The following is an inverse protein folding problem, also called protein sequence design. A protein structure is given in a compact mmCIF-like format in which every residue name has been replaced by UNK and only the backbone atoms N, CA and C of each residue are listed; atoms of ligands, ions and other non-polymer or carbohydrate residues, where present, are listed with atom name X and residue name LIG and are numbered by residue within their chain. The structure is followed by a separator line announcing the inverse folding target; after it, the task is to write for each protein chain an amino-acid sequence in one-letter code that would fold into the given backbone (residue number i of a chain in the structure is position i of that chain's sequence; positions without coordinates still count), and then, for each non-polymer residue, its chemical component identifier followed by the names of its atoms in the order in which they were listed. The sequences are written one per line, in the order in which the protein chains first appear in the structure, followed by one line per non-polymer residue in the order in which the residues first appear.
data_IF_911180777453
#
_entry.id   IF_911180777453
#
_cell.length_a   1.000
_cell.length_b   1.000
_cell.length_c   1.000
_cell.angle_alpha   90.00
_cell.angle_beta   90.00
_cell.angle_gamma   90.00
#
_symmetry.space_group_name_H-M   'P 1'
#
loop_
_entity.id
_entity.type
_entity.pdbx_description
1 polymer ?
#
# COMPACT_ATOMS: atom_id res chain seq x y z
N UNK A 1 -2.02 -21.28 7.58
CA UNK A 1 -1.44 -20.08 7.74
C UNK A 1 -0.50 -20.02 7.40
N UNK A 2 0.57 -20.72 7.60
CA UNK A 2 2.18 -20.72 7.56
C UNK A 2 2.36 -20.40 6.27
N UNK A 3 1.76 -20.77 5.39
CA UNK A 3 1.46 -20.98 3.67
C UNK A 3 1.57 -19.24 3.06
N UNK A 4 0.39 -18.88 3.72
CA UNK A 4 0.54 -17.51 3.24
C UNK A 4 1.16 -16.39 3.68
N UNK A 5 1.55 -16.64 5.11
CA UNK A 5 2.49 -15.90 5.45
C UNK A 5 4.12 -15.60 4.95
N UNK A 6 4.38 -17.04 4.38
CA UNK A 6 5.31 -16.77 3.79
C UNK A 6 5.40 -16.40 2.15
N UNK A 7 4.49 -15.71 1.70
CA UNK A 7 4.06 -15.16 0.52
C UNK A 7 5.04 -14.01 0.43
N UNK A 8 5.30 -13.38 -0.83
CA UNK A 8 6.01 -12.06 -0.90
C UNK A 8 5.12 -10.77 -0.86
N UNK A 9 5.53 -9.85 -0.14
CA UNK A 9 4.54 -8.59 -0.66
C UNK A 9 4.36 -7.37 -1.69
N UNK A 10 5.49 -7.89 -2.49
CA UNK A 10 5.67 -7.03 -3.37
C UNK A 10 6.52 -7.69 -4.50
N UNK A 11 6.63 -7.14 -5.49
CA UNK A 11 8.02 -7.66 -6.88
C UNK A 11 8.23 -5.95 -7.10
N UNK A 12 9.94 -6.37 -8.14
CA UNK A 12 10.21 -5.21 -8.76
C UNK A 12 10.48 -6.43 -10.23
N UNK A 13 9.71 -5.64 -11.22
CA UNK A 13 9.61 -6.00 -12.64
C UNK A 13 10.68 -5.16 -13.11
N UNK A 14 11.55 -5.84 -13.88
CA UNK A 14 12.45 -5.35 -14.99
C UNK A 14 12.86 -4.12 -14.15
N UNK A 15 12.99 -3.98 -12.97
CA UNK A 15 13.58 -3.00 -12.38
C UNK A 15 13.26 -1.47 -12.88
N UNK A 16 11.71 -1.67 -12.79
CA UNK A 16 10.79 -0.36 -13.54
C UNK A 16 9.50 -0.19 -12.60
N UNK A 17 8.66 -1.71 -12.74
CA UNK A 17 7.43 -1.52 -11.77
C UNK A 17 7.50 -2.23 -10.79
N UNK A 18 7.10 -1.97 -9.38
CA UNK A 18 6.51 -2.05 -8.44
C UNK A 18 5.19 -3.00 -8.64
N UNK A 19 5.34 -4.57 -8.53
CA UNK A 19 3.97 -4.57 -8.05
C UNK A 19 3.98 -5.18 -6.75
N UNK A 20 2.75 -4.96 -6.53
CA UNK A 20 1.54 -4.98 -5.38
C UNK A 20 0.08 -5.46 -5.34
N UNK A 21 -0.38 -6.23 -4.11
CA UNK A 21 -1.69 -6.37 -4.25
C UNK A 21 -2.77 -5.63 -4.36
N UNK A 22 -2.31 -4.60 -3.33
CA UNK A 22 -3.39 -3.43 -3.38
C UNK A 22 -3.04 -2.27 -3.80
N UNK A 23 -2.22 -1.06 -2.96
CA UNK A 23 -1.53 0.01 -3.25
C UNK A 23 -0.57 0.80 -2.78
N UNK A 24 -1.03 2.23 -3.17
CA UNK A 24 0.47 2.95 -2.28
C UNK A 24 -0.33 3.56 -0.74
N UNK A 25 0.28 3.34 0.45
CA UNK A 25 0.10 4.03 1.82
C UNK A 25 -0.01 5.57 1.86
N UNK A 26 -0.79 6.09 3.03
CA UNK A 26 -0.38 7.22 3.34
C UNK A 26 0.62 7.69 4.69
N UNK A 27 1.03 6.44 4.96
CA UNK A 27 1.98 6.76 6.50
C UNK A 27 3.32 6.17 6.31
N UNK A 28 3.75 7.48 5.13
CA UNK A 28 5.02 7.24 4.93
C UNK A 28 5.88 8.06 5.45
N UNK A 29 6.77 8.10 6.14
CA UNK A 29 7.51 9.33 7.62
C UNK A 29 8.12 10.16 6.58
N UNK A 30 8.04 10.85 5.56
CA UNK A 30 8.08 11.74 4.92
C UNK A 30 7.33 12.93 3.97
N UNK A 31 7.08 13.77 4.95
CA UNK A 31 6.41 15.25 4.74
C UNK A 31 6.60 15.45 3.10
N UNK A 32 7.67 15.36 2.82
CA UNK A 32 8.16 15.83 1.40
C UNK A 32 8.17 14.92 0.13
N UNK A 33 7.90 13.74 0.27
CA UNK A 33 7.79 12.99 -0.55
C UNK A 33 6.81 11.48 -0.49
N UNK A 34 5.72 11.62 -0.54
CA UNK A 34 4.67 10.11 -0.43
C UNK A 34 5.39 8.89 -1.42
N UNK A 35 6.15 8.73 -1.54
CA UNK A 35 6.67 7.40 -2.51
C UNK A 35 7.29 6.27 -1.76
N UNK A 36 6.40 5.15 -1.59
CA UNK A 36 6.78 4.00 -1.02
C UNK A 36 7.98 3.44 -1.49
N UNK A 37 8.87 3.79 -0.67
CA UNK A 37 10.50 3.21 -0.74
C UNK A 37 10.51 1.25 -0.40
N UNK A 38 11.32 0.99 -1.85
CA UNK A 38 11.36 -0.23 -1.33
C UNK A 38 12.19 -0.84 0.23
N UNK A 39 12.65 -0.16 0.56
CA UNK A 39 13.78 -0.25 1.77
C UNK A 39 12.45 -0.24 2.85
N UNK A 40 11.64 0.17 2.84
CA UNK A 40 10.29 0.48 4.03
C UNK A 40 9.43 -0.99 3.95
N UNK A 41 9.30 -1.58 2.75
CA UNK A 41 8.57 -2.92 2.36
C UNK A 41 9.37 -3.68 2.74
N UNK A 42 10.89 -3.83 2.80
CA UNK A 42 12.09 -4.77 2.94
C UNK A 42 12.17 -4.90 4.60
N UNK A 43 11.47 -3.88 5.80
CA UNK A 43 11.69 -3.98 7.13
C UNK A 43 10.16 -4.63 7.53
N UNK A 44 9.32 -4.91 7.14
CA UNK A 44 8.13 -5.37 6.74
C UNK A 44 8.07 -6.98 7.72
N UNK A 45 7.96 -6.91 9.05
CA UNK A 45 7.51 -8.09 9.73
C UNK A 45 6.81 -8.37 9.38
N UNK A 46 6.93 -9.75 8.01
CA UNK A 46 5.82 -10.31 7.42
C UNK A 46 5.39 -11.43 7.77
N UNK A 47 5.53 -12.23 8.41
CA UNK A 47 5.42 -14.05 8.63
C UNK A 47 4.46 -13.48 9.51
N UNK A 48 3.72 -13.37 9.80
CA UNK A 48 1.81 -12.84 10.65
C UNK A 48 0.98 -12.64 9.90
N UNK A 49 -0.32 -12.24 10.63
CA UNK A 49 -1.88 -12.20 10.15
C UNK A 49 -1.75 -10.61 9.65
N UNK A 50 -2.08 -10.45 8.54
CA UNK A 50 -2.50 -8.89 8.31
C UNK A 50 -3.14 -7.88 9.28
N UNK A 51 -2.27 -6.67 9.59
CA UNK A 51 -2.52 -6.16 10.85
C UNK A 51 -3.61 -5.11 10.16
N UNK A 52 -4.77 -4.40 10.96
CA UNK A 52 -5.95 -3.41 10.25
C UNK A 52 -5.50 -2.73 10.03
N UNK A 53 -4.27 -1.96 10.22
CA UNK A 53 -3.80 -0.59 10.04
C UNK A 53 -2.21 -0.59 9.65
N UNK A 54 -1.62 0.61 8.74
CA UNK A 54 -0.23 0.81 8.38
C UNK A 54 0.23 0.12 7.38
N UNK A 55 1.62 -0.18 6.89
CA UNK A 55 1.87 -0.50 5.51
C UNK A 55 1.35 -1.38 4.91
N UNK A 56 1.71 -2.25 5.83
CA UNK A 56 1.52 -3.89 5.38
C UNK A 56 -0.48 -3.81 4.82
N UNK A 57 -1.21 -3.18 5.82
CA UNK A 57 -2.25 -3.43 5.66
C UNK A 57 -2.47 -2.91 4.47
N UNK A 58 -2.05 -1.45 3.96
CA UNK A 58 -2.17 -0.30 2.86
C UNK A 58 -2.04 -1.43 1.67
N UNK A 59 -0.53 -1.89 1.25
CA UNK A 59 0.12 -2.94 0.57
C UNK A 59 -0.97 -3.97 0.04
N UNK A 60 -1.40 -4.24 0.80
CA UNK A 60 -2.87 -5.79 0.75
C UNK A 60 -4.67 -4.62 0.43
N UNK A 61 -4.98 -3.76 0.84
CA UNK A 61 -5.93 -3.14 0.55
C UNK A 61 -5.99 -1.95 -0.12
N UNK A 62 -5.31 -1.21 0.12
CA UNK A 62 -5.58 0.44 -0.98
C UNK A 62 -6.21 0.34 -1.71
N UNK A 63 -7.07 0.71 -2.38
CA UNK A 63 -7.90 0.88 -4.13
C UNK A 63 -7.34 2.67 -4.62
N UNK A 64 -7.23 2.33 -6.24
CA UNK A 64 -7.37 3.82 -6.74
C UNK A 64 -8.62 4.54 -6.79
N UNK A 65 -8.59 5.67 -6.53
CA UNK A 65 -9.85 6.37 -6.38
C UNK A 65 -10.92 6.18 -7.63
N UNK A 66 -11.90 5.99 -7.36
CA UNK A 66 -13.02 5.62 -8.27
C UNK A 66 -13.76 7.30 -9.00
N UNK A 67 -13.13 7.72 -9.66
CA UNK A 67 -13.65 8.87 -10.86
C UNK A 67 -12.60 8.98 -11.55
N UNK A 68 -13.17 9.86 -12.32
CA UNK A 68 -12.60 9.56 -14.08
C UNK A 68 -11.53 10.68 -14.49
N UNK A 69 -10.87 11.19 -13.05
CA UNK A 69 -9.99 11.77 -13.14
C UNK A 69 -9.00 11.05 -12.78
N UNK A 70 -8.84 10.33 -11.68
CA UNK A 70 -7.72 9.84 -10.64
C UNK A 70 -7.25 11.04 -9.58
N UNK A 71 -7.75 12.03 -10.31
CA UNK A 71 -7.84 13.29 -8.72
C UNK A 71 -8.23 13.37 -7.40
N UNK A 72 -7.44 13.40 -6.51
CA UNK A 72 -7.83 14.04 -5.17
C UNK A 72 -7.29 14.93 -4.81
N UNK A 73 -7.74 15.47 -3.54
CA UNK A 73 -7.40 16.97 -2.78
C UNK A 73 -6.17 16.79 -2.17
N UNK A 74 -6.35 15.72 -2.00
CA UNK A 74 -5.03 15.10 -1.01
C UNK A 74 -4.53 13.83 -1.49
N UNK A 75 -3.16 13.31 -1.65
CA UNK A 75 -2.85 12.22 -1.97
C UNK A 75 -3.67 10.51 -1.95
N UNK A 76 -4.35 10.90 -0.51
CA UNK A 76 -4.86 9.35 0.20
C UNK A 76 -6.04 10.31 1.10
N UNK A 77 -7.24 9.42 0.75
CA UNK A 77 -8.12 9.74 1.44
C UNK A 77 -8.64 7.90 2.04
N UNK A 78 -9.18 8.50 3.11
CA UNK A 78 -10.07 7.20 3.94
C UNK A 78 -10.95 5.93 2.95
N UNK A 79 -10.57 4.60 2.80
CA UNK A 79 -11.24 3.79 1.85
C UNK A 79 -12.37 2.92 2.91
N UNK A 80 -13.53 3.79 2.88
CA UNK A 80 -14.99 3.24 3.33
C UNK A 80 -15.39 2.01 2.84
N UNK A 81 -14.78 1.43 1.28
CA UNK A 81 -15.37 0.53 0.92
C UNK A 81 -14.50 -0.97 1.53
N UNK A 82 -13.33 -1.18 1.82
CA UNK A 82 -12.54 -1.53 2.85
C UNK A 82 -12.55 -1.71 4.29
N UNK A 83 -13.28 -0.40 4.63
CA UNK A 83 -12.98 -0.37 6.00
C UNK A 83 -11.79 -0.18 6.55
N UNK A 84 -10.63 -0.10 6.21
CA UNK A 84 -9.33 -0.33 6.20
C UNK A 84 -8.76 0.48 5.24
N UNK A 85 -7.58 1.12 5.70
CA UNK A 85 -6.82 1.48 4.40
C UNK A 85 -7.33 3.13 3.53
N UNK A 86 -6.41 3.10 2.63
CA UNK A 86 -7.15 4.32 2.02
C UNK A 86 -6.96 4.27 -0.05
N UNK A 87 -8.11 5.05 -0.27
CA UNK A 87 -7.92 5.29 -1.87
C UNK A 87 -6.80 6.17 -2.06
N UNK A 88 -6.02 5.66 -2.67
CA UNK A 88 -5.14 7.20 -3.47
C UNK A 88 -5.28 7.76 -4.93
N UNK A 89 -4.89 8.77 -5.25
CA UNK A 89 -5.00 9.34 -6.43
C UNK A 89 -3.83 10.16 -6.56
N UNK A 90 -3.89 11.24 -7.86
CA UNK A 90 -2.95 12.12 -8.09
C UNK A 90 -3.20 13.61 -8.01
#
# INVERSE_FOLDING_TARGET
MDLFDSLPLAAIINNKFLCIHGGISADIHSVQYYVIKITDIEKIDRAKEIPKSGLFCDLMWADPVDNDTGKLDSLVKNNDARGCSYYFGY
#
